data_IF_227538262980
#
_entry.id   IF_227538262980
#
_cell.length_a   1.000
_cell.length_b   1.000
_cell.length_c   1.000
_cell.angle_alpha   90.00
_cell.angle_beta   90.00
_cell.angle_gamma   90.00
#
_symmetry.space_group_name_H-M   'P 1'
#
loop_
_entity.id
_entity.type
_entity.pdbx_description
1 polymer ?
#
# COMPACT_ATOMS: atom_id res chain seq x y z
N UNK A 1 -7.39 17.78 -16.70
CA UNK A 1 -8.57 17.79 -16.00
C UNK A 1 -8.71 19.26 -15.41
N UNK A 2 -9.49 20.56 -15.57
CA UNK A 2 -9.49 21.32 -15.02
C UNK A 2 -11.14 21.13 -13.87
N UNK A 3 -10.38 21.46 -12.73
CA UNK A 3 -11.40 20.98 -11.11
C UNK A 3 -12.15 22.22 -11.15
N UNK A 4 -12.30 23.64 -11.50
CA UNK A 4 -12.71 24.73 -11.41
C UNK A 4 -14.05 24.20 -12.46
N UNK A 5 -14.53 23.10 -13.18
CA UNK A 5 -15.50 23.08 -13.99
C UNK A 5 -16.73 22.13 -13.44
N UNK A 6 -16.27 21.79 -11.67
CA UNK A 6 -17.31 20.93 -11.29
C UNK A 6 -17.82 21.91 -10.60
N UNK A 7 -19.01 21.45 -9.55
CA UNK A 7 -19.67 22.02 -8.90
C UNK A 7 -19.94 20.83 -7.95
N UNK A 8 -19.62 21.49 -6.32
CA UNK A 8 -19.33 20.74 -4.94
C UNK A 8 -20.00 21.66 -4.03
N UNK A 9 -20.86 20.58 -3.49
CA UNK A 9 -21.36 20.74 -1.95
C UNK A 9 -20.74 22.09 -1.07
N UNK A 10 -21.56 22.89 -0.62
CA UNK A 10 -20.96 24.39 -0.07
C UNK A 10 -19.79 23.68 1.12
N UNK A 11 -20.01 23.24 1.71
CA UNK A 11 -19.46 22.76 2.94
C UNK A 11 -18.31 21.55 2.34
N UNK A 12 -17.97 21.20 1.57
CA UNK A 12 -16.88 20.43 0.85
C UNK A 12 -15.35 21.05 0.91
N UNK A 13 -14.41 20.52 1.22
CA UNK A 13 -13.35 21.81 0.84
C UNK A 13 -12.43 20.81 -0.07
N UNK A 14 -12.12 21.50 -0.53
CA UNK A 14 -10.77 20.79 -2.19
C UNK A 14 -9.55 21.43 -1.53
N UNK A 15 -8.84 20.16 -1.48
CA UNK A 15 -7.38 19.96 -1.27
C UNK A 15 -6.46 18.68 -1.55
N UNK A 16 -4.56 18.96 -1.69
CA UNK A 16 -3.75 18.07 -1.98
C UNK A 16 -4.42 16.38 -0.62
N UNK A 17 -4.39 15.19 -1.49
CA UNK A 17 -4.21 14.30 -0.78
C UNK A 17 -3.60 14.17 0.50
N UNK A 18 -2.48 14.96 0.49
CA UNK A 18 -1.34 15.19 1.56
C UNK A 18 -1.79 16.07 2.78
N UNK A 19 -2.46 16.56 2.50
CA UNK A 19 -3.43 17.58 3.38
C UNK A 19 -4.19 16.87 3.78
N UNK A 20 -4.83 15.95 3.48
CA UNK A 20 -5.74 15.20 4.51
C UNK A 20 -5.96 13.42 4.58
N UNK A 21 -4.82 13.35 4.52
CA UNK A 21 -4.46 11.78 5.22
C UNK A 21 -2.69 12.03 5.61
N UNK A 22 -2.61 11.29 6.20
CA UNK A 22 -1.42 10.51 6.80
C UNK A 22 -0.55 9.72 6.05
N UNK A 23 0.64 9.55 6.17
CA UNK A 23 1.18 8.44 5.19
C UNK A 23 2.59 8.07 5.74
N UNK A 24 1.94 6.49 6.26
CA UNK A 24 2.31 5.91 6.89
C UNK A 24 4.13 5.48 5.96
N UNK A 25 4.81 6.30 7.35
CA UNK A 25 6.65 5.76 7.12
C UNK A 25 7.26 4.64 8.16
N UNK A 26 7.72 3.89 7.61
CA UNK A 26 8.92 3.13 8.55
C UNK A 26 9.51 3.82 9.69
N UNK A 27 8.82 3.69 10.57
CA UNK A 27 9.41 4.45 12.01
C UNK A 27 11.37 4.00 12.40
N UNK A 28 11.75 5.41 12.59
CA UNK A 28 12.84 5.45 13.33
C UNK A 28 13.56 4.39 14.52
N UNK A 29 13.95 3.57 14.30
CA UNK A 29 14.74 2.42 15.20
C UNK A 29 13.31 1.23 15.03
N UNK A 30 12.58 1.04 14.51
CA UNK A 30 11.94 -0.40 14.09
C UNK A 30 13.06 -1.57 13.48
N UNK A 31 13.50 -2.26 14.79
CA UNK A 31 14.38 -3.42 14.38
C UNK A 31 13.22 -4.59 13.44
N UNK A 32 13.48 -4.23 12.16
CA UNK A 32 13.00 -5.50 11.13
C UNK A 32 13.72 -6.72 11.06
N UNK A 33 13.01 -8.10 11.64
CA UNK A 33 13.84 -9.18 11.43
C UNK A 33 15.32 -8.71 10.15
N UNK A 34 16.50 -8.88 10.86
CA UNK A 34 17.53 -8.68 10.09
C UNK A 34 18.04 -9.78 9.43
N UNK A 35 17.29 -10.90 9.50
CA UNK A 35 18.02 -12.77 8.87
C UNK A 35 16.78 -13.87 9.49
N UNK A 36 16.20 -14.22 8.75
CA UNK A 36 16.08 -15.95 8.72
C UNK A 36 14.10 -15.30 9.32
N UNK A 37 13.69 -14.20 9.79
CA UNK A 37 12.20 -14.44 10.35
C UNK A 37 11.75 -13.76 9.00
N UNK A 38 10.40 -14.06 9.05
CA UNK A 38 9.22 -13.84 7.41
C UNK A 38 9.01 -13.00 8.10
N UNK A 39 8.30 -11.47 6.79
CA UNK A 39 7.46 -10.65 6.96
C UNK A 39 6.32 -11.16 6.24
N UNK A 40 4.99 -10.40 6.48
CA UNK A 40 3.86 -10.71 5.79
C UNK A 40 4.90 -9.64 4.18
N UNK A 41 4.62 -10.42 3.23
CA UNK A 41 4.54 -9.52 2.06
C UNK A 41 3.10 -9.89 1.26
N UNK A 42 2.73 -8.25 0.62
CA UNK A 42 2.11 -8.12 -0.14
C UNK A 42 2.11 -8.26 -2.04
N UNK A 43 2.03 -9.08 -2.40
CA UNK A 43 2.80 -9.38 -4.16
C UNK A 43 1.59 -8.70 -4.91
N UNK A 44 1.53 -7.93 -6.00
CA UNK A 44 0.80 -6.96 -6.75
C UNK A 44 -0.08 -7.83 -7.41
N UNK A 45 -0.51 -9.43 -7.41
CA UNK A 45 -1.24 -10.16 -7.51
C UNK A 45 -2.40 -10.92 -6.76
N UNK A 46 -1.67 -10.27 -5.23
CA UNK A 46 -2.86 -10.31 -4.26
C UNK A 46 -3.93 -9.10 -4.13
N UNK A 47 -3.65 -8.13 -4.46
CA UNK A 47 -3.86 -6.51 -4.43
C UNK A 47 -5.52 -6.99 -4.98
N UNK A 48 -6.88 -6.98 -4.67
CA UNK A 48 -7.87 -7.42 -5.16
C UNK A 48 -8.05 -6.41 -6.38
N UNK A 49 -8.95 -6.64 -7.66
CA UNK A 49 -9.55 -6.08 -8.29
C UNK A 49 -11.37 -6.13 -8.14
N UNK A 50 -11.78 -5.22 -7.36
CA UNK A 50 -13.21 -5.50 -6.65
C UNK A 50 -13.48 -5.71 -4.93
N UNK A 51 -12.14 -6.25 -4.32
CA UNK A 51 -12.33 -6.20 -3.29
C UNK A 51 -11.91 -4.84 -2.27
N UNK A 52 -12.33 -4.80 -0.87
CA UNK A 52 -12.12 -3.67 -0.25
C UNK A 52 -10.38 -3.94 0.37
N UNK A 53 -10.48 -5.10 1.16
CA UNK A 53 -9.74 -5.13 1.98
C UNK A 53 -8.55 -6.92 1.09
N UNK A 54 -7.75 -6.65 2.06
CA UNK A 54 -6.68 -7.96 1.59
C UNK A 54 -6.19 -8.70 2.95
N UNK A 55 -6.21 -9.55 3.04
CA UNK A 55 -5.65 -10.77 4.36
C UNK A 55 -4.60 -11.58 3.81
N UNK A 56 -4.74 -12.15 2.44
CA UNK A 56 -4.15 -12.72 1.49
C UNK A 56 -2.43 -11.82 1.52
N UNK A 57 -1.50 -12.73 2.32
CA UNK A 57 0.29 -12.56 1.95
C UNK A 57 0.66 -13.96 1.83
N UNK A 58 2.51 -13.13 1.09
CA UNK A 58 2.95 -14.41 1.51
C UNK A 58 4.47 -13.62 2.35
N UNK A 59 4.76 -14.58 3.22
CA UNK A 59 5.87 -14.53 4.03
C UNK A 59 6.96 -14.44 3.40
N UNK A 60 7.87 -13.76 3.41
CA UNK A 60 9.21 -13.94 2.98
C UNK A 60 9.98 -12.94 4.00
N UNK A 61 11.46 -13.35 3.88
CA UNK A 61 13.06 -13.17 4.49
C UNK A 61 12.70 -11.61 4.09
N UNK A 62 13.53 -10.91 5.30
CA UNK A 62 13.50 -9.24 4.56
C UNK A 62 14.40 -9.42 3.72
N UNK A 63 15.81 -9.84 4.15
CA UNK A 63 17.28 -9.84 3.11
C UNK A 63 16.64 -9.96 1.25
N UNK A 64 15.37 -10.71 1.67
CA UNK A 64 15.16 -11.36 0.10
C UNK A 64 14.36 -10.24 -0.91
N UNK A 65 13.95 -9.00 -0.15
CA UNK A 65 13.04 -7.86 0.14
C UNK A 65 13.96 -6.74 -0.32
N UNK A 66 14.47 -6.53 -1.75
CA UNK A 66 15.44 -5.58 -2.21
C UNK A 66 14.77 -4.17 -2.29
N UNK A 67 13.51 -4.41 -2.31
CA UNK A 67 13.24 -3.15 -1.97
C UNK A 67 11.02 -3.21 -1.57
N UNK A 68 10.75 -2.19 -0.97
CA UNK A 68 9.19 -2.20 -1.21
C UNK A 68 8.53 -0.51 0.35
N UNK A 69 7.63 -1.02 0.09
CA UNK A 69 6.95 0.24 0.83
C UNK A 69 5.99 -0.46 2.45
N UNK A 70 6.96 0.36 3.48
CA UNK A 70 6.32 -0.23 4.72
C UNK A 70 4.62 0.04 5.21
N UNK A 71 3.88 -0.99 5.32
CA UNK A 71 2.59 -0.66 5.59
C UNK A 71 2.50 -1.33 7.17
N UNK A 72 1.33 -0.51 7.27
CA UNK A 72 0.31 -1.44 8.51
C UNK A 72 -0.70 -1.82 8.57
N UNK A 73 -1.74 -2.65 9.65
CA UNK A 73 -3.04 -2.63 9.56
C UNK A 73 -4.14 -1.65 9.65
N UNK A 74 -4.86 -1.32 8.46
CA UNK A 74 -5.91 -0.43 8.62
C UNK A 74 -5.23 0.83 7.31
N UNK A 75 -4.04 0.45 6.93
CA UNK A 75 -3.37 1.62 5.99
C UNK A 75 -4.07 1.18 4.19
N UNK A 76 -4.52 2.46 3.79
CA UNK A 76 -4.94 2.39 2.15
C UNK A 76 -3.84 2.00 1.15
N UNK A 77 -3.29 0.74 0.56
CA UNK A 77 -2.22 0.68 -0.42
C UNK A 77 -2.84 1.28 -1.60
N UNK A 78 -2.18 1.83 -2.03
CA UNK A 78 -2.32 2.71 -3.28
C UNK A 78 -1.28 1.85 -4.58
N UNK A 79 -1.85 1.38 -5.43
CA UNK A 79 -0.12 0.95 -6.94
C UNK A 79 -0.15 2.11 -7.41
N UNK A 80 1.71 2.07 -7.32
CA UNK A 80 2.05 3.33 -7.87
C UNK A 80 2.66 2.54 -9.49
N UNK A 81 1.44 2.61 -10.10
CA UNK A 81 1.63 1.79 -11.61
C UNK A 81 1.08 2.94 -12.52
N UNK A 82 1.49 3.62 -13.04
CA UNK A 82 1.13 4.06 -14.25
C UNK A 82 -0.12 3.51 -15.22
N UNK A 83 -1.28 3.93 -14.80
CA UNK A 83 -2.42 5.10 -14.46
C UNK A 83 -2.91 4.04 -13.36
N UNK A 84 -2.20 5.03 -11.81
CA UNK A 84 -2.35 4.42 -10.85
C UNK A 84 -3.78 4.40 -10.52
N UNK A 85 -4.86 4.78 -10.62
CA UNK A 85 -6.18 5.13 -10.04
C UNK A 85 -7.13 4.59 -11.19
N UNK A 86 -6.40 4.22 -12.32
CA UNK A 86 -7.34 3.64 -13.48
C UNK A 86 -7.35 1.96 -13.32
N UNK A 87 -5.83 1.35 -12.51
CA UNK A 87 -5.98 0.26 -12.64
C UNK A 87 -6.72 -0.57 -11.75
N UNK A 88 -6.76 -0.06 -10.98
CA UNK A 88 -7.92 -0.02 -10.03
C UNK A 88 -7.23 -0.97 -9.06
N UNK A 89 -6.22 -1.22 -8.58
CA UNK A 89 -5.47 -1.92 -7.73
C UNK A 89 -4.70 -0.71 -6.01
N UNK A 90 -6.22 -1.43 -5.79
CA UNK A 90 -6.05 -0.55 -4.37
C UNK A 90 -6.55 -1.46 -2.93
N UNK A 91 -6.27 -1.02 -1.58
CA UNK A 91 -6.50 -2.51 -0.68
C UNK A 91 -6.40 -1.68 0.79
N UNK A 92 -7.49 -2.41 1.14
CA UNK A 92 -7.09 -2.01 2.89
C UNK A 92 -6.61 -3.06 3.35
N UNK A 93 -5.31 -2.99 4.08
CA UNK A 93 -4.39 -4.08 5.15
C UNK A 93 -4.99 -3.92 6.12
N UNK A 94 -5.09 -5.72 6.06
CA UNK A 94 -6.52 -5.90 7.41
C UNK A 94 -5.77 -7.89 7.41
N UNK A 95 -4.72 -7.95 7.86
CA UNK A 95 -4.02 -9.32 8.45
C UNK A 95 -4.23 -9.79 9.98
N UNK A 96 -4.17 -11.07 10.00
CA UNK A 96 -3.98 -11.25 11.79
C UNK A 96 -2.67 -11.76 11.74
N UNK A 97 -2.01 -10.55 12.50
CA UNK A 97 -0.87 -11.36 12.38
C UNK A 97 -0.10 -10.65 13.82
N UNK A 98 0.56 -10.90 14.47
CA UNK A 98 1.93 -10.29 15.89
C UNK A 98 2.57 -9.26 15.23
N UNK A 99 2.68 -9.26 14.04
CA UNK A 99 3.57 -8.59 13.58
C UNK A 99 2.34 -6.79 13.20
N UNK A 100 2.88 -5.89 13.38
CA UNK A 100 2.04 -4.72 12.65
C UNK A 100 2.20 -4.51 11.32
N UNK A 101 3.49 -5.05 10.76
CA UNK A 101 4.22 -4.66 9.55
C UNK A 101 4.00 -5.48 8.69
N UNK A 102 4.08 -5.42 7.56
CA UNK A 102 3.86 -5.73 5.97
C UNK A 102 4.86 -4.64 5.32
N UNK A 103 5.22 -5.25 4.05
CA UNK A 103 5.64 -4.40 2.56
C UNK A 103 5.06 -4.89 1.37
N UNK A 104 4.66 -4.67 0.96
CA UNK A 104 4.02 -3.86 -0.37
C UNK A 104 5.03 -3.54 -1.60
N UNK A 105 4.81 -4.45 -2.43
CA UNK A 105 5.76 -3.82 -3.96
C UNK A 105 4.88 -4.09 -5.32
N UNK A 106 4.77 -3.09 -5.98
CA UNK A 106 4.67 -2.93 -7.24
C UNK A 106 5.52 -4.08 -8.07
N UNK A 107 5.29 -5.04 -8.32
CA UNK A 107 6.00 -5.80 -9.27
C UNK A 107 5.71 -5.64 -10.49
N UNK A 108 6.55 -5.27 -11.19
CA UNK A 108 6.45 -4.60 -12.77
C UNK A 108 7.30 -5.91 -13.52
N UNK A 109 6.23 -6.70 -14.40
CA UNK A 109 6.36 -7.80 -15.01
C UNK A 109 8.17 -7.82 -15.71
N UNK A 110 9.16 -8.43 -15.04
CA UNK A 110 10.32 -8.36 -15.95
C UNK A 110 10.53 -8.18 -17.66
N UNK A 111 10.97 -6.89 -17.75
CA UNK A 111 10.57 -6.93 -19.29
C UNK A 111 11.73 -8.44 -19.94
N UNK A 112 10.47 -8.96 -20.32
CA UNK A 112 10.86 -10.13 -21.88
C UNK A 112 11.47 -9.28 -22.69
#
# INVERSE_FOLDING_TARGET
MKIEQFQFPSDWKLGPVAESFDFTGKPRGLDLPKNGDEIPFFPMDHIPLGRIHVSEFTPKPLAQLGSGTYVENGDLMVAKITPSFENGKQAIVDIETDSSLAVHRADFPQRI
#
